data_IF_454407861852
#
_entry.id   IF_454407861852
#
_cell.length_a   1.000
_cell.length_b   1.000
_cell.length_c   1.000
_cell.angle_alpha   90.00
_cell.angle_beta   90.00
_cell.angle_gamma   90.00
#
_symmetry.space_group_name_H-M   'P 1'
#
loop_
_entity.id
_entity.type
_entity.pdbx_description
1 polymer ?
#
# COMPACT_ATOMS: atom_id res chain seq x y z
N UNK A 1 15.34 3.64 -17.37
CA UNK A 1 14.63 2.22 -17.16
C UNK A 1 13.63 2.99 -15.97
N UNK A 2 12.33 1.74 -16.32
CA UNK A 2 11.22 1.70 -15.53
C UNK A 2 11.12 1.22 -14.22
N UNK A 3 11.81 0.01 -14.15
CA UNK A 3 11.78 -0.59 -12.61
C UNK A 3 13.08 -1.27 -12.49
N UNK A 4 12.91 -1.78 -11.16
CA UNK A 4 14.09 -3.04 -11.17
C UNK A 4 14.66 -4.39 -11.82
N UNK A 5 13.19 -4.94 -12.71
CA UNK A 5 13.50 -6.04 -12.95
C UNK A 5 14.41 -5.40 -14.62
N UNK A 6 13.51 -4.49 -15.01
CA UNK A 6 14.05 -3.77 -16.19
C UNK A 6 15.88 -3.40 -15.90
N UNK A 7 16.16 -2.60 -15.15
CA UNK A 7 17.53 -2.53 -14.87
C UNK A 7 18.17 -3.48 -14.69
N UNK A 8 17.99 -4.99 -13.63
CA UNK A 8 19.10 -5.66 -14.13
C UNK A 8 18.85 -6.40 -15.24
N UNK A 9 17.66 -6.58 -15.29
CA UNK A 9 17.71 -7.38 -17.08
C UNK A 9 18.96 -6.26 -18.29
N UNK A 10 18.69 -5.19 -18.02
CA UNK A 10 19.79 -4.32 -18.78
C UNK A 10 21.10 -4.53 -18.84
N UNK A 11 21.80 -4.21 -17.16
CA UNK A 11 22.83 -4.57 -16.91
C UNK A 11 23.25 -6.34 -16.98
N UNK A 12 22.71 -6.81 -16.62
CA UNK A 12 22.85 -8.54 -17.41
C UNK A 12 23.82 -8.49 -18.83
N UNK A 13 22.33 -8.04 -19.87
CA UNK A 13 22.43 -7.82 -21.22
C UNK A 13 24.10 -6.72 -21.72
N UNK A 14 24.17 -6.00 -20.61
CA UNK A 14 25.10 -5.06 -21.27
C UNK A 14 26.63 -6.01 -20.38
N UNK A 15 26.64 -6.51 -19.60
CA UNK A 15 27.44 -7.09 -19.41
C UNK A 15 27.86 -8.78 -19.97
N UNK A 16 26.78 -9.24 -20.68
CA UNK A 16 27.21 -10.06 -21.52
C UNK A 16 27.54 -9.70 -22.67
N UNK A 17 27.33 -8.43 -23.45
CA UNK A 17 27.24 -7.86 -24.63
C UNK A 17 28.72 -7.38 -23.87
N UNK A 18 29.25 -6.93 -23.42
CA UNK A 18 30.34 -6.64 -23.37
C UNK A 18 31.74 -7.72 -23.09
N UNK A 19 31.31 -8.97 -22.76
CA UNK A 19 32.20 -10.13 -23.01
C UNK A 19 31.68 -10.87 -24.17
N UNK A 20 31.46 -10.18 -25.21
CA UNK A 20 31.16 -10.54 -26.61
C UNK A 20 32.63 -9.92 -27.86
N UNK A 21 32.48 -8.76 -27.01
CA UNK A 21 33.27 -7.44 -27.85
C UNK A 21 35.11 -7.97 -27.30
N UNK A 22 35.43 -7.75 -28.64
CA UNK A 22 37.20 -8.17 -28.85
C UNK A 22 38.22 -6.77 -28.00
N UNK A 23 38.72 -7.29 -26.93
CA UNK A 23 39.12 -6.23 -25.98
C UNK A 23 38.38 -4.80 -25.71
N UNK A 24 37.37 -4.66 -25.07
CA UNK A 24 36.45 -3.49 -24.46
C UNK A 24 37.39 -2.63 -23.86
N UNK A 25 37.17 -0.84 -23.67
CA UNK A 25 37.62 -0.27 -23.03
C UNK A 25 36.90 -0.85 -21.77
N UNK A 26 37.29 -0.06 -20.34
CA UNK A 26 36.95 -1.20 -18.66
C UNK A 26 35.65 -0.17 -18.87
N UNK A 27 34.48 -0.69 -18.53
CA UNK A 27 32.84 -0.30 -18.09
C UNK A 27 32.76 -0.69 -16.64
N UNK A 28 32.35 -0.12 -16.07
CA UNK A 28 31.85 -0.34 -14.89
C UNK A 28 29.67 -0.07 -14.63
N UNK A 29 29.64 -1.08 -14.45
CA UNK A 29 28.23 -0.99 -14.80
C UNK A 29 27.31 -1.15 -13.13
N UNK A 30 26.32 -0.09 -12.90
CA UNK A 30 25.96 0.12 -11.70
C UNK A 30 23.93 0.21 -12.16
N UNK A 31 23.71 -0.29 -11.09
CA UNK A 31 22.03 -0.03 -11.34
C UNK A 31 21.78 0.84 -9.90
N UNK A 32 20.90 1.33 -10.26
CA UNK A 32 20.34 2.59 -9.00
C UNK A 32 18.64 2.29 -8.95
N UNK A 33 18.09 1.67 -7.81
CA UNK A 33 16.96 1.89 -7.71
C UNK A 33 16.37 2.06 -6.29
N UNK A 34 14.97 2.10 -6.03
CA UNK A 34 14.81 2.79 -4.65
C UNK A 34 14.99 1.67 -3.12
N UNK A 35 14.73 0.04 -3.99
CA UNK A 35 14.92 -0.62 -3.42
C UNK A 35 16.47 -0.95 -3.09
N UNK A 36 17.28 -0.73 -3.61
CA UNK A 36 18.46 -0.62 -3.62
C UNK A 36 19.41 -0.71 -2.19
N UNK A 37 20.36 -1.62 -1.33
CA UNK A 37 20.65 -1.32 -0.62
C UNK A 37 21.55 0.00 -0.45
N UNK A 38 21.76 0.79 0.57
CA UNK A 38 22.25 2.22 0.63
C UNK A 38 23.72 2.09 0.19
N UNK A 39 24.46 0.89 0.79
CA UNK A 39 26.10 0.62 0.43
C UNK A 39 26.62 0.63 -0.75
N UNK A 40 25.34 0.29 -1.85
CA UNK A 40 25.49 -0.69 -3.19
C UNK A 40 24.95 1.01 -4.19
N UNK A 41 23.71 2.44 -3.60
CA UNK A 41 23.54 3.55 -4.01
C UNK A 41 24.59 4.32 -3.60
N UNK A 42 25.58 4.30 -2.65
CA UNK A 42 26.95 4.76 -2.59
C UNK A 42 27.69 4.69 -3.66
N UNK A 43 27.96 3.65 -4.40
CA UNK A 43 28.73 3.22 -5.29
C UNK A 43 29.04 4.25 -6.63
N UNK A 44 27.52 4.63 -7.22
CA UNK A 44 27.14 5.23 -7.59
C UNK A 44 28.31 6.67 -7.76
N UNK A 45 28.70 7.24 -6.89
CA UNK A 45 28.82 8.45 -6.08
C UNK A 45 30.47 8.74 -6.20
N UNK A 46 30.91 7.43 -5.95
CA UNK A 46 32.72 6.83 -5.99
C UNK A 46 32.99 7.01 -7.34
N UNK A 47 34.43 7.74 -7.59
CA UNK A 47 35.37 7.83 -8.40
C UNK A 47 35.24 5.94 -8.87
N UNK A 48 35.31 6.10 -10.52
CA UNK A 48 35.63 4.72 -11.27
C UNK A 48 36.81 4.08 -10.79
N UNK A 49 37.45 2.93 -10.52
CA UNK A 49 38.60 2.34 -9.98
C UNK A 49 39.03 2.11 -12.25
N UNK A 50 40.63 2.31 -12.24
CA UNK A 50 41.06 2.24 -13.53
C UNK A 50 40.83 3.08 -14.65
N UNK A 51 40.60 4.05 -14.15
CA UNK A 51 39.87 5.34 -15.22
C UNK A 51 38.66 4.76 -16.28
N UNK A 52 38.05 3.65 -15.60
CA UNK A 52 36.63 3.07 -16.47
C UNK A 52 35.63 4.02 -16.27
N UNK A 53 34.66 3.70 -17.37
CA UNK A 53 34.02 4.24 -17.35
C UNK A 53 32.56 4.23 -16.81
N UNK A 54 31.65 4.77 -15.81
CA UNK A 54 30.72 4.71 -15.67
C UNK A 54 29.61 4.34 -16.50
N UNK A 55 29.01 3.76 -16.72
CA UNK A 55 27.43 2.82 -16.76
C UNK A 55 25.82 2.48 -15.63
N UNK A 56 25.35 4.28 -15.71
CA UNK A 56 24.43 4.12 -14.19
C UNK A 56 22.93 3.67 -14.89
N UNK A 57 22.09 2.36 -14.33
CA UNK A 57 21.23 1.95 -15.42
C UNK A 57 20.12 2.45 -14.00
N UNK A 58 19.16 3.64 -14.20
CA UNK A 58 18.29 4.44 -12.92
C UNK A 58 17.10 4.36 -13.60
N UNK A 59 16.42 4.64 -12.48
CA UNK A 59 14.66 4.75 -12.51
C UNK A 59 14.66 6.10 -12.16
N UNK A 60 13.38 6.90 -12.27
CA UNK A 60 13.18 8.31 -12.38
C UNK A 60 14.02 8.70 -10.98
N UNK A 61 14.73 7.66 -10.25
CA UNK A 61 15.19 8.81 -8.84
C UNK A 61 16.71 9.43 -9.46
N UNK A 62 17.26 8.69 -10.38
CA UNK A 62 18.30 9.99 -11.27
C UNK A 62 17.82 11.03 -11.92
N UNK A 63 16.54 11.43 -11.96
CA UNK A 63 15.80 12.60 -12.90
C UNK A 63 15.81 13.98 -11.93
N UNK A 64 15.56 13.89 -10.68
CA UNK A 64 15.44 15.01 -9.64
C UNK A 64 16.36 15.16 -8.78
N UNK A 65 16.35 13.65 -7.80
CA UNK A 65 17.21 13.27 -6.68
C UNK A 65 17.95 13.21 -6.31
N UNK A 66 19.12 13.27 -7.15
CA UNK A 66 20.55 12.86 -7.18
C UNK A 66 21.38 13.72 -8.45
N UNK A 67 22.62 14.04 -7.69
CA UNK A 67 23.19 14.50 -8.81
C UNK A 67 24.70 13.76 -9.05
N UNK A 68 24.77 12.77 -9.73
CA UNK A 68 26.04 12.39 -10.18
C UNK A 68 26.75 13.15 -11.08
N UNK A 69 28.13 13.14 -10.67
CA UNK A 69 28.94 14.54 -11.00
C UNK A 69 29.84 13.30 -11.99
N UNK A 70 29.75 14.27 -13.06
CA UNK A 70 30.82 13.42 -14.17
C UNK A 70 30.00 13.32 -15.65
N UNK A 71 28.33 12.77 -15.49
CA UNK A 71 27.56 12.42 -16.98
C UNK A 71 27.59 13.65 -17.74
N UNK A 72 28.09 13.05 -19.12
CA UNK A 72 28.20 13.30 -20.02
C UNK A 72 27.37 12.92 -21.42
N UNK A 73 26.47 11.66 -21.11
CA UNK A 73 25.81 11.07 -21.77
C UNK A 73 24.50 10.55 -21.16
N UNK A 74 23.43 10.84 -21.34
CA UNK A 74 22.06 10.21 -21.41
C UNK A 74 21.50 9.48 -22.25
N UNK A 75 20.89 8.20 -21.69
CA UNK A 75 20.18 6.99 -23.14
C UNK A 75 18.96 7.38 -22.26
N UNK A 76 18.00 7.76 -22.61
CA UNK A 76 16.29 8.01 -22.19
C UNK A 76 15.21 6.64 -23.17
N UNK A 77 14.50 6.07 -22.52
CA UNK A 77 13.89 5.14 -22.91
C UNK A 77 12.48 5.34 -22.81
N UNK A 78 11.78 7.13 -22.69
CA UNK A 78 10.76 7.44 -22.88
C UNK A 78 9.73 7.20 -21.88
N UNK A 79 10.48 5.93 -20.54
CA UNK A 79 9.16 5.73 -20.19
C UNK A 79 9.41 5.73 -18.34
N UNK A 80 7.86 5.60 -17.75
CA UNK A 80 8.30 5.92 -16.31
C UNK A 80 7.20 4.77 -15.87
N UNK A 81 7.23 4.45 -14.48
CA UNK A 81 6.26 3.59 -13.70
C UNK A 81 5.33 5.14 -12.90
N UNK A 82 4.08 5.08 -13.10
CA UNK A 82 3.33 5.93 -12.22
C UNK A 82 2.35 4.88 -11.54
N UNK A 83 2.61 5.38 -9.48
CA UNK A 83 1.22 5.02 -9.64
C UNK A 83 -0.15 5.90 -9.47
N UNK A 84 -1.38 4.83 -10.58
CA UNK A 84 -2.31 4.91 -10.62
C UNK A 84 -3.56 4.72 -10.01
N UNK A 85 -4.50 5.40 -8.79
CA UNK A 85 -5.57 5.32 -8.54
C UNK A 85 -6.70 4.89 -9.23
N UNK A 86 -7.45 3.55 -8.76
CA UNK A 86 -8.94 3.34 -9.66
C UNK A 86 -9.97 3.64 -8.49
N UNK A 87 -10.58 4.60 -8.43
CA UNK A 87 -11.40 5.27 -7.40
C UNK A 87 -12.27 3.95 -7.39
N UNK A 88 -13.13 3.57 -8.57
CA UNK A 88 -14.54 2.66 -8.60
C UNK A 88 -13.91 1.06 -7.63
N UNK A 89 -12.61 0.46 -8.08
CA UNK A 89 -12.45 -0.75 -7.22
C UNK A 89 -11.61 -0.34 -6.05
N UNK A 90 -11.05 1.01 -5.89
CA UNK A 90 -10.22 1.17 -4.57
C UNK A 90 -8.73 0.67 -4.69
N UNK A 91 -8.33 0.32 -6.27
CA UNK A 91 -6.84 -0.26 -6.26
C UNK A 91 -5.71 0.59 -6.92
N UNK A 92 -4.63 0.70 -5.99
CA UNK A 92 -3.82 1.20 -6.54
C UNK A 92 -2.89 0.57 -7.32
N UNK A 93 -2.55 0.56 -9.64
CA UNK A 93 -2.05 0.12 -9.74
C UNK A 93 -0.87 0.88 -10.13
N UNK A 94 0.65 -0.12 -10.43
CA UNK A 94 1.75 0.65 -11.08
C UNK A 94 1.93 0.36 -12.18
N UNK A 95 1.55 1.50 -13.04
CA UNK A 95 1.43 1.47 -14.72
C UNK A 95 2.90 2.14 -15.27
N UNK A 96 3.02 1.26 -16.48
CA UNK A 96 4.24 1.73 -17.32
C UNK A 96 3.43 2.98 -18.14
N UNK A 97 3.82 4.21 -18.02
CA UNK A 97 3.54 5.16 -18.82
C UNK A 97 4.88 5.81 -19.59
N UNK A 98 4.27 6.20 -21.16
CA UNK A 98 5.41 7.61 -21.65
C UNK A 98 5.34 8.32 -20.41
N UNK A 99 6.54 8.83 -20.46
CA UNK A 99 7.08 10.42 -20.01
C UNK A 99 6.37 11.25 -20.47
N UNK A 100 6.38 12.53 -19.63
CA UNK A 100 5.98 14.19 -19.59
C UNK A 100 7.04 14.71 -20.84
N UNK A 101 7.50 15.55 -21.52
CA UNK A 101 8.03 16.52 -22.21
C UNK A 101 9.22 17.24 -20.90
N UNK A 102 8.62 17.57 -20.10
CA UNK A 102 9.28 17.89 -19.14
C UNK A 102 10.11 17.38 -18.40
N UNK A 103 9.79 15.95 -18.05
CA UNK A 103 10.39 14.70 -17.55
C UNK A 103 11.77 14.27 -18.58
N UNK A 104 11.61 14.28 -19.81
CA UNK A 104 12.29 14.49 -21.13
C UNK A 104 13.47 15.51 -21.19
N UNK A 105 12.81 17.01 -20.40
CA UNK A 105 13.67 17.74 -20.33
C UNK A 105 14.82 17.48 -19.58
N UNK A 106 14.15 17.10 -18.18
CA UNK A 106 15.16 16.78 -17.12
C UNK A 106 15.98 15.69 -17.09
N UNK A 107 15.44 14.73 -17.43
CA UNK A 107 16.46 13.97 -18.16
C UNK A 107 17.66 13.90 -19.23
N UNK A 108 17.38 14.69 -20.04
CA UNK A 108 18.44 15.18 -20.91
C UNK A 108 19.38 15.92 -20.47
N UNK A 109 18.92 16.85 -19.06
CA UNK A 109 19.81 18.32 -18.50
C UNK A 109 20.65 17.53 -17.49
N UNK A 110 20.29 16.12 -17.47
CA UNK A 110 21.24 15.63 -16.58
C UNK A 110 22.81 15.64 -17.29
N UNK A 111 23.06 15.48 -18.62
CA UNK A 111 23.89 15.59 -19.21
C UNK A 111 24.95 16.76 -19.54
N UNK A 112 24.01 17.69 -18.67
CA UNK A 112 24.75 19.53 -19.14
C UNK A 112 25.15 19.89 -17.80
N UNK A 113 25.37 18.59 -16.91
CA UNK A 113 25.80 19.61 -15.61
C UNK A 113 26.98 20.09 -15.42
N UNK A 114 28.15 19.35 -16.29
CA UNK A 114 29.34 19.37 -15.92
C UNK A 114 29.75 20.11 -17.13
N UNK A 115 29.45 19.58 -18.43
CA UNK A 115 29.83 20.07 -19.42
C UNK A 115 28.97 19.94 -20.55
N UNK A 116 29.99 20.43 -21.51
CA UNK A 116 28.82 20.05 -23.02
C UNK A 116 28.19 18.31 -23.10
N UNK A 117 27.31 18.14 -22.98
CA UNK A 117 26.68 16.81 -23.01
C UNK A 117 26.16 16.04 -23.89
N UNK A 118 25.25 14.57 -24.24
CA UNK A 118 24.55 14.69 -25.89
C UNK A 118 24.00 13.66 -24.62
N UNK A 119 22.24 13.82 -25.29
CA UNK A 119 20.94 12.63 -24.88
C UNK A 119 20.64 12.31 -25.65
N UNK A 120 20.74 11.12 -25.88
CA UNK A 120 20.45 10.10 -26.64
C UNK A 120 18.53 9.52 -26.61
N UNK A 121 17.21 9.94 -27.29
CA UNK A 121 16.27 9.57 -26.72
C UNK A 121 15.99 8.62 -27.29
N UNK A 122 14.89 7.27 -27.03
CA UNK A 122 14.91 5.98 -27.57
C UNK A 122 13.85 6.42 -28.43
N UNK A 123 13.33 7.33 -28.85
CA UNK A 123 12.03 7.72 -29.05
C UNK A 123 11.42 8.15 -30.56
N UNK A 124 10.77 8.73 -31.23
CA UNK A 124 10.76 9.55 -32.26
C UNK A 124 10.50 11.21 -32.09
N UNK A 125 11.19 12.10 -32.70
CA UNK A 125 10.68 13.25 -32.59
C UNK A 125 9.37 13.44 -32.35
N UNK A 126 8.40 12.84 -33.74
CA UNK A 126 7.07 13.22 -33.97
C UNK A 126 6.21 13.36 -31.85
N UNK A 127 6.74 11.50 -31.74
CA UNK A 127 6.35 10.97 -30.21
C UNK A 127 6.48 11.98 -29.52
N UNK A 128 7.56 12.53 -29.46
CA UNK A 128 8.16 13.56 -28.03
C UNK A 128 7.44 14.90 -28.49
N UNK A 129 7.12 15.43 -29.89
CA UNK A 129 6.08 16.46 -29.90
C UNK A 129 4.56 16.51 -29.93
N UNK A 130 4.14 15.22 -30.39
CA UNK A 130 2.70 15.20 -30.88
C UNK A 130 2.31 13.73 -29.79
N UNK A 131 2.69 13.31 -28.73
CA UNK A 131 2.37 11.71 -27.98
C UNK A 131 2.35 12.14 -26.70
N UNK A 132 3.61 13.27 -26.12
CA UNK A 132 3.84 13.11 -24.82
C UNK A 132 3.12 13.96 -24.22
N UNK A 133 2.48 14.17 -23.46
CA UNK A 133 2.06 15.15 -22.55
C UNK A 133 3.54 16.12 -22.07
N UNK A 134 3.35 17.34 -21.88
CA UNK A 134 3.83 18.26 -21.85
C UNK A 134 4.29 18.54 -20.42
N UNK A 135 2.94 18.33 -19.65
CA UNK A 135 3.76 18.61 -18.10
C UNK A 135 3.83 16.87 -17.77
N UNK A 136 4.04 16.60 -16.69
CA UNK A 136 3.36 15.14 -16.15
C UNK A 136 2.13 15.48 -15.06
N UNK A 137 0.94 14.69 -15.12
CA UNK A 137 -0.40 14.50 -14.22
C UNK A 137 -0.15 14.77 -13.31
N UNK A 138 -0.74 15.56 -12.25
CA UNK A 138 -0.54 16.25 -10.89
C UNK A 138 -0.40 15.36 -9.93
N UNK A 139 -0.10 14.89 -8.73
CA UNK A 139 -0.35 13.89 -7.82
C UNK A 139 -1.43 13.55 -7.60
N UNK A 140 -2.46 14.89 -6.88
CA UNK A 140 -3.87 14.93 -6.54
C UNK A 140 -4.63 14.45 -7.73
N UNK A 141 -4.57 14.52 -8.98
CA UNK A 141 -5.54 13.57 -10.10
C UNK A 141 -5.46 12.06 -9.98
N UNK A 142 -4.08 11.50 -9.34
CA UNK A 142 -3.79 9.94 -9.61
C UNK A 142 -3.44 9.16 -8.60
N UNK A 143 -3.98 9.77 -7.45
CA UNK A 143 -3.69 8.92 -5.78
C UNK A 143 -5.07 9.16 -4.75
N UNK A 144 -4.67 7.85 -4.32
CA UNK A 144 -5.98 8.04 -3.55
C UNK A 144 -6.09 9.40 -2.69
N UNK A 145 -7.42 10.09 -2.27
CA UNK A 145 -7.34 11.23 -1.62
C UNK A 145 -7.61 11.10 -0.23
N UNK A 146 -7.95 10.04 0.43
CA UNK A 146 -8.73 9.91 1.72
C UNK A 146 -7.78 10.88 2.96
N UNK A 147 -6.60 10.11 3.37
CA UNK A 147 -6.02 11.34 3.76
C UNK A 147 -5.62 12.50 4.08
N UNK A 148 -6.15 13.49 2.43
CA UNK A 148 -5.79 14.90 1.88
C UNK A 148 -7.18 15.62 2.40
N UNK A 149 -8.48 14.58 2.00
CA UNK A 149 -9.47 15.07 2.26
C UNK A 149 -9.94 15.13 3.88
N UNK A 150 -9.66 14.43 4.84
CA UNK A 150 -9.31 13.94 6.10
C UNK A 150 -8.98 15.15 6.57
N UNK A 151 -7.48 15.82 6.52
CA UNK A 151 -7.01 17.14 6.51
C UNK A 151 -7.81 18.17 5.97
N UNK A 152 -8.39 18.35 5.13
CA UNK A 152 -8.45 19.58 4.41
C UNK A 152 -10.13 20.06 5.35
N UNK A 153 -10.82 18.63 5.44
CA UNK A 153 -11.97 18.76 6.86
C UNK A 153 -11.65 19.28 8.19
N UNK A 154 -10.52 18.51 8.63
CA UNK A 154 -9.91 19.04 10.10
C UNK A 154 -9.52 20.35 10.07
N UNK A 155 -9.26 21.33 8.91
CA UNK A 155 -8.86 22.63 8.75
C UNK A 155 -10.32 23.88 8.56
N UNK A 156 -11.23 23.10 8.52
CA UNK A 156 -12.72 23.10 8.58
C UNK A 156 -12.98 23.68 7.01
N UNK A 157 -12.44 23.71 6.14
CA UNK A 157 -13.11 23.38 4.79
C UNK A 157 -14.30 22.40 4.81
N UNK A 158 -16.09 23.56 3.90
CA UNK A 158 -16.93 22.62 4.12
C UNK A 158 -17.07 22.02 3.16
N UNK A 159 -17.11 22.55 2.06
CA UNK A 159 -17.06 21.93 0.35
C UNK A 159 -15.78 21.83 -0.24
N UNK A 160 -16.08 20.80 -0.26
CA UNK A 160 -14.34 20.39 -1.13
C UNK A 160 -14.30 20.36 -2.87
N UNK A 161 -15.86 20.46 -3.21
CA UNK A 161 -15.87 20.46 -4.48
C UNK A 161 -15.89 22.02 -5.43
N UNK A 162 -15.82 22.98 -3.88
CA UNK A 162 -15.92 24.09 -4.11
C UNK A 162 -14.59 25.06 -3.96
N UNK A 163 -13.53 24.17 -3.45
CA UNK A 163 -12.03 24.36 -3.42
C UNK A 163 -11.07 24.57 -4.08
N UNK A 164 -10.59 25.76 -4.12
CA UNK A 164 -9.68 26.10 -5.01
C UNK A 164 -8.20 25.48 -5.31
N UNK A 165 -8.58 24.42 -5.77
CA UNK A 165 -7.24 23.51 -5.89
C UNK A 165 -5.96 24.12 -6.73
N UNK A 166 -5.03 23.82 -7.52
CA UNK A 166 -4.48 24.63 -8.19
C UNK A 166 -4.38 23.42 -9.65
N UNK A 167 -4.74 22.33 -9.14
CA UNK A 167 -4.99 21.74 -10.24
C UNK A 167 -6.23 20.32 -9.89
N UNK A 168 -7.45 20.85 -9.82
CA UNK A 168 -8.49 19.95 -9.10
C UNK A 168 -8.60 18.94 -9.94
N UNK A 169 -8.90 17.47 -8.61
CA UNK A 169 -8.72 16.25 -8.85
C UNK A 169 -10.04 15.99 -9.40
N UNK A 170 -10.62 14.43 -10.39
CA UNK A 170 -11.42 14.10 -10.29
C UNK A 170 -12.88 14.50 -9.27
N UNK A 171 -13.89 14.89 -10.03
CA UNK A 171 -14.78 14.74 -8.39
C UNK A 171 -15.15 13.20 -8.18
N UNK A 172 -15.16 12.51 -8.81
CA UNK A 172 -15.24 10.92 -8.55
C UNK A 172 -14.27 10.04 -7.50
N UNK A 173 -13.12 11.32 -7.52
CA UNK A 173 -12.46 10.97 -6.59
C UNK A 173 -12.16 11.20 -5.17
N UNK A 174 -12.69 12.53 -4.99
CA UNK A 174 -13.30 13.17 -4.06
C UNK A 174 -14.66 12.57 -3.31
N UNK A 175 -15.45 12.39 -4.00
CA UNK A 175 -16.19 11.42 -3.96
C UNK A 175 -16.46 10.37 -2.97
N UNK A 176 -15.53 9.28 -3.46
CA UNK A 176 -15.22 8.31 -3.38
C UNK A 176 -14.17 8.27 -1.89
N UNK A 177 -13.46 9.18 -1.83
CA UNK A 177 -12.44 9.35 -0.65
C UNK A 177 -13.37 9.97 0.86
N UNK A 178 -14.07 10.50 0.15
CA UNK A 178 -15.49 10.60 1.29
C UNK A 178 -16.08 9.56 1.53
N UNK A 179 -16.25 9.08 0.54
CA UNK A 179 -17.48 7.50 1.18
C UNK A 179 -16.55 6.58 2.00
N UNK A 180 -15.46 6.49 1.69
CA UNK A 180 -14.19 5.59 2.15
C UNK A 180 -14.10 6.11 4.00
N UNK A 181 -14.47 7.76 4.03
CA UNK A 181 -14.03 7.61 5.58
C UNK A 181 -15.26 7.60 5.94
N UNK A 182 -16.02 8.15 5.47
CA UNK A 182 -17.61 7.68 5.94
C UNK A 182 -17.70 6.39 6.44
N UNK A 183 -17.20 5.13 5.76
CA UNK A 183 -17.23 3.78 5.90
C UNK A 183 -16.59 3.20 7.24
N UNK A 184 -15.45 4.03 6.99
CA UNK A 184 -14.34 3.85 8.65
C UNK A 184 -15.30 5.19 9.67
N UNK A 185 -16.35 5.66 9.90
CA UNK A 185 -17.33 6.53 10.78
C UNK A 185 -16.13 7.42 10.84
N UNK A 186 -14.68 7.85 10.25
CA UNK A 186 -14.55 9.12 10.21
C UNK A 186 -15.40 10.43 10.01
N UNK A 187 -16.16 10.45 9.13
CA UNK A 187 -17.33 11.39 8.64
C UNK A 187 -18.62 11.05 8.85
N UNK A 188 -19.51 11.81 9.71
CA UNK A 188 -20.85 11.46 9.71
C UNK A 188 -21.75 11.66 8.64
N UNK A 189 -23.30 11.33 8.30
CA UNK A 189 -24.42 10.92 7.61
C UNK A 189 -24.06 12.72 7.19
N UNK A 190 -23.92 13.83 7.64
CA UNK A 190 -23.96 15.22 7.00
C UNK A 190 -22.69 15.53 6.37
N UNK A 191 -21.60 14.42 6.32
CA UNK A 191 -20.43 15.17 6.21
C UNK A 191 -19.59 15.64 6.66
N UNK A 192 -19.86 15.83 8.16
CA UNK A 192 -18.95 16.27 8.89
C UNK A 192 -18.20 15.91 9.85
N UNK A 193 -16.86 16.04 10.28
CA UNK A 193 -15.82 15.32 11.23
C UNK A 193 -16.44 14.33 12.25
N UNK A 194 -16.53 13.31 12.71
CA UNK A 194 -16.82 12.58 13.83
C UNK A 194 -15.49 12.82 14.81
N UNK A 195 -15.99 12.47 16.19
CA UNK A 195 -14.45 12.53 16.84
C UNK A 195 -13.90 11.54 17.05
N UNK A 196 -14.38 10.33 16.34
CA UNK A 196 -13.10 9.43 15.64
C UNK A 196 -12.08 9.92 14.39
N UNK A 197 -12.95 10.47 13.36
CA UNK A 197 -11.81 11.39 12.55
C UNK A 197 -11.24 11.94 13.04
N UNK A 198 -11.13 13.47 14.17
CA UNK A 198 -10.42 13.65 14.71
C UNK A 198 -9.25 13.29 15.24
N UNK A 199 -9.59 11.95 16.38
CA UNK A 199 -8.53 11.01 16.79
C UNK A 199 -7.56 10.60 15.35
N UNK A 200 -8.19 10.33 14.13
CA UNK A 200 -7.68 9.62 12.94
C UNK A 200 -6.79 10.81 12.19
N UNK A 201 -7.31 11.83 12.26
CA UNK A 201 -6.31 13.27 11.79
C UNK A 201 -5.03 13.46 12.66
N UNK A 202 -4.87 13.11 14.07
CA UNK A 202 -3.63 13.52 14.76
C UNK A 202 -2.86 12.09 14.35
N UNK A 203 -2.85 11.05 13.84
CA UNK A 203 -1.90 10.17 13.16
C UNK A 203 -1.25 10.98 12.13
N UNK A 204 0.17 10.51 11.93
CA UNK A 204 0.40 10.74 10.38
C UNK A 204 0.22 9.23 9.68
N UNK A 205 -0.85 8.37 9.44
CA UNK A 205 -1.39 7.16 8.95
C UNK A 205 -1.89 7.26 7.93
N UNK A 206 -2.51 6.46 6.99
CA UNK A 206 -3.45 6.67 6.10
C UNK A 206 -4.72 6.18 7.43
N UNK A 207 -5.92 6.93 6.73
CA UNK A 207 -7.22 6.74 7.43
C UNK A 207 -7.69 5.20 8.27
N UNK A 208 -7.38 4.21 7.44
CA UNK A 208 -7.83 2.96 7.60
C UNK A 208 -6.81 2.44 8.93
N UNK A 209 -5.37 2.70 8.96
CA UNK A 209 -4.43 1.95 9.90
C UNK A 209 -5.11 3.56 11.19
N UNK A 210 -5.32 4.58 10.99
CA UNK A 210 -5.34 5.16 11.95
C UNK A 210 -7.15 4.74 12.59
N UNK A 211 -7.62 4.07 12.17
CA UNK A 211 -9.22 3.44 12.19
C UNK A 211 -8.82 2.06 13.20
N UNK A 212 -7.67 1.51 12.42
CA UNK A 212 -7.29 0.13 13.20
C UNK A 212 -6.43 0.21 14.58
N UNK A 213 -6.04 1.00 15.16
CA UNK A 213 -5.77 1.58 16.05
C UNK A 213 -6.29 2.31 17.39
N UNK A 214 -7.38 3.08 16.50
CA UNK A 214 -8.36 3.78 18.03
C UNK A 214 -9.34 2.60 17.86
N UNK A 215 -9.85 1.04 16.85
CA UNK A 215 -10.73 -0.23 17.28
C UNK A 215 -9.71 -0.70 17.98
N UNK A 216 -8.67 -0.87 18.19
CA UNK A 216 -7.67 -1.64 19.31
C UNK A 216 -7.77 -1.22 20.60
N UNK A 217 -8.05 0.40 20.54
CA UNK A 217 -8.21 0.93 22.16
C UNK A 217 -9.19 0.30 22.64
N UNK A 218 -10.33 0.11 21.76
CA UNK A 218 -11.89 -0.42 22.07
C UNK A 218 -11.99 -2.16 22.48
N UNK A 219 -11.04 -2.57 22.13
CA UNK A 219 -10.82 -4.07 22.21
C UNK A 219 -9.96 -4.25 23.06
N UNK A 220 -8.95 -3.76 23.38
CA UNK A 220 -7.83 -3.67 24.18
C UNK A 220 -6.41 -4.29 24.13
N UNK A 221 -6.18 -4.14 22.55
CA UNK A 221 -5.04 -5.21 21.91
C UNK A 221 -4.11 -3.74 21.30
N UNK A 222 -4.05 -2.79 21.95
CA UNK A 222 -3.37 -1.65 21.30
C UNK A 222 -1.81 -1.91 21.24
N UNK A 223 -1.27 -2.91 22.24
CA UNK A 223 0.18 -3.01 21.93
C UNK A 223 1.03 -3.62 20.50
N UNK A 224 -0.49 -4.49 20.11
CA UNK A 224 0.37 -5.81 19.07
C UNK A 224 -0.33 -5.12 17.82
N UNK A 225 -1.35 -4.10 17.59
CA UNK A 225 -1.95 -3.64 16.61
C UNK A 225 -0.45 -2.43 16.42
N UNK A 226 -0.89 -1.89 17.33
CA UNK A 226 0.82 -0.78 17.22
C UNK A 226 1.78 -1.43 16.57
N UNK A 227 2.18 -2.48 16.83
CA UNK A 227 3.08 -3.41 16.22
C UNK A 227 2.87 -3.30 14.49
N UNK A 228 1.82 -4.16 14.54
CA UNK A 228 1.44 -4.32 13.12
C UNK A 228 1.50 -3.03 12.13
N UNK A 229 0.87 -1.85 12.82
CA UNK A 229 0.65 -0.71 12.02
C UNK A 229 1.75 0.46 11.87
N UNK A 230 3.08 -0.19 12.77
CA UNK A 230 4.03 0.52 12.31
C UNK A 230 5.15 -0.77 11.69
N UNK A 231 5.14 -1.98 11.42
CA UNK A 231 5.15 -2.92 10.13
C UNK A 231 4.19 -3.00 8.88
N UNK A 232 3.54 -1.87 8.94
CA UNK A 232 2.58 -2.12 7.54
C UNK A 232 2.86 -0.71 6.85
N UNK A 233 3.76 0.59 7.69
CA UNK A 233 3.99 1.83 7.34
C UNK A 233 5.60 1.89 6.87
N UNK A 234 6.43 0.48 6.74
CA UNK A 234 7.46 0.65 6.36
C UNK A 234 7.42 -0.05 5.19
N UNK A 235 8.60 -0.43 3.81
CA UNK A 235 8.70 -1.01 2.41
C UNK A 235 8.58 -2.61 3.51
N UNK A 236 8.07 -3.69 2.49
CA UNK A 236 8.10 -4.77 2.77
C UNK A 236 9.65 -5.27 3.85
N UNK A 237 9.42 -6.18 4.62
CA UNK A 237 10.10 -6.39 5.70
C UNK A 237 11.01 -7.59 5.23
N UNK A 238 10.28 -8.86 4.43
CA UNK A 238 11.10 -9.76 3.40
C UNK A 238 11.60 -9.46 2.50
N UNK A 239 13.00 -10.06 2.31
CA UNK A 239 14.13 -10.14 1.60
C UNK A 239 14.30 -11.59 0.62
N UNK A 240 14.18 -11.49 -0.60
CA UNK A 240 13.93 -12.75 -1.43
C UNK A 240 14.92 -12.22 -2.74
N UNK A 241 16.10 -12.77 -1.87
CA UNK A 241 17.59 -13.02 -3.28
C UNK A 241 17.27 -13.88 -4.14
N UNK A 242 17.39 -13.67 -5.30
CA UNK A 242 17.14 -14.73 -6.36
C UNK A 242 18.17 -16.07 -6.39
N UNK A 243 19.23 -15.88 -5.93
CA UNK A 243 20.28 -17.24 -5.95
C UNK A 243 20.03 -17.93 -4.61
N UNK A 244 19.16 -17.63 -3.81
CA UNK A 244 19.15 -18.26 -2.29
C UNK A 244 17.50 -17.89 -2.17
N UNK A 245 16.48 -18.12 -3.06
CA UNK A 245 15.07 -18.23 -3.29
C UNK A 245 14.29 -19.25 -2.32
N UNK A 246 15.43 -20.45 -2.06
CA UNK A 246 14.40 -21.64 -1.34
C UNK A 246 14.80 -21.75 0.12
N UNK A 247 16.27 -21.45 0.40
CA UNK A 247 16.82 -20.84 1.93
C UNK A 247 15.62 -19.61 2.72
N UNK A 248 15.89 -18.16 1.51
CA UNK A 248 14.76 -17.61 2.11
C UNK A 248 13.47 -17.50 2.39
N UNK A 249 12.75 -18.41 1.46
CA UNK A 249 11.33 -19.36 1.96
C UNK A 249 11.30 -20.29 3.06
N UNK A 250 12.19 -20.92 2.97
CA UNK A 250 12.45 -21.78 4.08
C UNK A 250 12.33 -21.17 5.51
N UNK A 251 13.13 -19.72 5.73
CA UNK A 251 13.21 -19.18 6.68
C UNK A 251 11.99 -18.40 7.46
N UNK A 252 11.41 -17.61 6.12
CA UNK A 252 9.75 -17.14 6.20
C UNK A 252 8.96 -18.07 6.82
N UNK A 253 9.05 -19.58 6.07
CA UNK A 253 8.03 -20.07 6.72
C UNK A 253 7.90 -20.42 8.32
N UNK A 254 9.47 -20.38 8.69
CA UNK A 254 9.30 -20.50 10.05
C UNK A 254 8.21 -19.45 10.98
N UNK A 255 8.30 -17.85 10.29
CA UNK A 255 7.68 -17.15 11.08
C UNK A 255 5.64 -17.10 10.41
N UNK A 256 5.19 -17.91 9.85
CA UNK A 256 4.25 -17.82 9.29
C UNK A 256 3.36 -18.36 10.62
N UNK A 257 2.41 -17.19 10.79
CA UNK A 257 0.99 -17.58 11.39
C UNK A 257 -0.27 -17.71 10.21
N UNK A 258 -0.51 -19.20 9.98
CA UNK A 258 -1.68 -19.58 9.18
C UNK A 258 -2.70 -19.22 8.75
N UNK A 259 -3.32 -18.36 10.03
CA UNK A 259 -4.58 -17.38 9.91
C UNK A 259 -4.38 -15.84 9.28
N UNK A 260 -3.19 -15.01 9.41
CA UNK A 260 -3.10 -14.03 9.04
C UNK A 260 -1.21 -13.64 8.93
N UNK A 261 -1.27 -13.01 7.69
CA UNK A 261 -0.26 -12.52 7.57
C UNK A 261 0.23 -10.93 8.66
N UNK A 262 -0.68 -10.21 8.68
CA UNK A 262 -0.59 -9.33 9.65
C UNK A 262 0.10 -9.75 11.04
N UNK A 263 -0.46 -10.56 11.81
CA UNK A 263 -0.21 -11.49 12.85
C UNK A 263 1.76 -12.20 12.66
N UNK A 264 1.79 -12.81 11.09
CA UNK A 264 3.11 -12.86 10.63
C UNK A 264 3.80 -11.71 11.16
N UNK A 265 3.87 -10.05 10.66
CA UNK A 265 4.65 -9.58 10.81
C UNK A 265 4.72 -8.93 12.43
N UNK A 266 4.29 -9.31 13.07
CA UNK A 266 3.81 -9.12 14.59
C UNK A 266 4.66 -10.21 15.33
N UNK A 267 4.89 -11.17 14.71
CA UNK A 267 5.58 -12.27 15.22
C UNK A 267 7.18 -12.06 15.20
N UNK A 268 7.23 -11.75 13.32
CA UNK A 268 8.59 -11.30 13.06
C UNK A 268 9.00 -10.14 13.88
N UNK A 269 8.44 -8.94 14.33
CA UNK A 269 8.92 -8.18 15.24
C UNK A 269 9.08 -8.61 16.55
N UNK A 270 8.47 -9.23 17.11
CA UNK A 270 8.45 -9.96 18.46
C UNK A 270 9.72 -10.55 18.78
N UNK A 271 10.40 -11.87 17.70
CA UNK A 271 11.65 -12.30 17.03
C UNK A 271 12.65 -11.55 17.43
N UNK A 272 13.01 -10.36 16.81
CA UNK A 272 13.32 -9.51 16.27
C UNK A 272 13.90 -8.83 18.00
N UNK A 273 12.49 -8.28 18.84
CA UNK A 273 12.89 -7.91 20.05
C UNK A 273 13.12 -9.02 20.65
N UNK A 274 12.85 -9.90 21.18
CA UNK A 274 13.57 -11.05 21.73
C UNK A 274 14.82 -11.17 21.45
N UNK A 275 15.28 -11.31 20.34
CA UNK A 275 16.94 -11.13 19.95
C UNK A 275 17.55 -9.99 19.92
N UNK A 276 17.31 -9.20 20.94
CA UNK A 276 17.57 -7.61 21.14
C UNK A 276 18.18 -7.10 19.90
N UNK A 277 17.24 -6.87 19.34
CA UNK A 277 17.58 -5.71 17.76
C UNK A 277 18.25 -6.13 17.02
N UNK A 278 18.90 -6.65 17.11
CA UNK A 278 20.33 -7.38 16.43
C UNK A 278 20.40 -7.11 14.93
N UNK A 279 21.34 -6.67 14.18
CA UNK A 279 21.02 -6.52 12.87
C UNK A 279 21.59 -8.18 11.90
N UNK A 280 21.73 -8.65 12.99
CA UNK A 280 22.88 -10.35 12.45
C UNK A 280 21.78 -11.00 12.19
N UNK A 281 20.71 -11.00 13.14
CA UNK A 281 19.69 -12.07 13.19
C UNK A 281 18.57 -11.71 12.06
N UNK A 282 18.44 -10.65 11.76
CA UNK A 282 17.89 -10.19 10.41
C UNK A 282 18.70 -10.72 9.19
N UNK A 283 19.82 -10.56 9.39
CA UNK A 283 20.48 -10.88 7.72
C UNK A 283 20.77 -12.36 7.72
N UNK A 284 20.37 -13.34 9.04
CA UNK A 284 20.08 -14.59 8.93
C UNK A 284 18.86 -15.20 8.50
N UNK A 285 17.55 -14.12 8.77
CA UNK A 285 16.65 -14.70 8.58
C UNK A 285 15.92 -14.20 7.24
N UNK A 286 17.06 -13.32 6.26
CA UNK A 286 16.30 -12.69 5.16
C UNK A 286 15.31 -11.69 5.39
N UNK A 287 15.72 -10.88 6.67
CA UNK A 287 14.71 -9.65 6.98
C UNK A 287 15.61 -8.43 6.85
N UNK A 288 15.08 -6.97 5.89
CA UNK A 288 15.50 -6.01 5.52
C UNK A 288 16.35 -5.01 7.31
N UNK A 289 17.45 -4.83 7.68
CA UNK A 289 17.29 -4.33 8.95
C UNK A 289 17.02 -3.14 9.04
N UNK A 290 17.21 -2.61 7.75
CA UNK A 290 16.99 -0.87 7.74
C UNK A 290 15.97 -0.91 7.98
N UNK A 291 14.55 -1.97 7.39
CA UNK A 291 12.93 -1.75 6.99
C UNK A 291 13.11 -1.81 8.63
N UNK A 292 13.33 -2.76 9.70
CA UNK A 292 12.84 -3.17 11.16
C UNK A 292 13.16 -1.76 11.82
N UNK A 293 14.58 -1.19 11.63
CA UNK A 293 14.72 0.07 12.14
C UNK A 293 13.87 0.91 11.80
N UNK A 294 13.17 1.15 11.16
CA UNK A 294 12.26 2.13 10.64
C UNK A 294 10.70 1.98 11.29
N UNK A 295 10.51 1.34 11.29
CA UNK A 295 9.48 0.17 11.67
C UNK A 295 9.46 0.36 13.56
N UNK A 296 10.51 0.23 14.14
CA UNK A 296 11.09 0.76 15.40
C UNK A 296 10.76 2.44 15.85
N UNK A 297 11.15 3.03 14.91
CA UNK A 297 11.27 4.68 14.67
C UNK A 297 9.58 4.91 14.41
N UNK A 298 8.97 4.24 13.61
CA UNK A 298 7.58 4.85 13.75
C UNK A 298 6.69 3.95 14.49
N UNK A 299 7.33 3.04 15.42
CA UNK A 299 6.26 2.72 16.20
C UNK A 299 6.73 3.49 17.55
N UNK A 300 7.95 4.27 17.84
CA UNK A 300 7.88 4.91 19.08
C UNK A 300 7.09 6.28 18.91
N UNK A 301 6.78 6.53 17.39
CA UNK A 301 6.34 8.02 17.48
C UNK A 301 4.95 7.93 17.74
N UNK A 302 4.37 6.93 16.79
CA UNK A 302 3.06 6.51 17.21
C UNK A 302 3.03 6.31 19.09
N UNK A 303 3.50 5.82 19.51
CA UNK A 303 3.36 5.28 20.87
C UNK A 303 3.43 7.00 21.49
N UNK A 304 3.93 7.68 21.09
CA UNK A 304 3.99 9.27 22.09
C UNK A 304 2.82 9.63 21.29
N UNK A 305 2.41 9.35 20.55
CA UNK A 305 0.95 10.53 20.11
C UNK A 305 0.01 9.85 20.79
N UNK A 306 0.17 8.19 20.50
CA UNK A 306 -0.76 7.69 21.67
C UNK A 306 -1.31 8.26 23.20
N UNK A 307 -0.19 8.78 23.72
CA UNK A 307 -0.11 8.57 24.89
C UNK A 307 -0.67 10.41 24.89
N UNK A 308 -0.05 11.08 24.17
CA UNK A 308 -1.01 12.76 23.93
C UNK A 308 -2.60 13.08 23.76
N UNK A 309 -3.04 11.43 23.16
CA UNK A 309 -3.95 11.53 22.95
C UNK A 309 -5.06 10.66 24.24
N UNK A 310 -4.08 10.42 25.04
CA UNK A 310 -4.64 9.46 26.24
C UNK A 310 -5.03 8.08 25.97
N UNK A 311 -4.54 7.00 24.65
CA UNK A 311 -4.78 6.01 24.48
C UNK A 311 -4.21 5.36 25.37
N UNK A 312 -4.78 4.18 25.92
CA UNK A 312 -3.84 2.93 27.48
C UNK A 312 -2.77 2.75 26.31
N UNK A 313 -2.04 1.85 26.80
CA UNK A 313 -1.26 1.05 26.24
C UNK A 313 -1.56 -0.56 26.75
N UNK A 314 -2.06 -1.12 25.82
CA UNK A 314 -2.72 -2.75 27.15
C UNK A 314 -2.36 -3.99 25.85
N UNK A 315 -2.14 -5.14 25.96
CA UNK A 315 -1.92 -6.23 25.22
C UNK A 315 -3.21 -7.21 25.46
N UNK A 316 -3.73 -7.54 24.62
CA UNK A 316 -4.55 -8.85 24.67
C UNK A 316 -3.63 -10.38 25.38
N UNK A 317 -2.97 -10.28 24.90
CA UNK A 317 -2.33 -11.56 25.70
C UNK A 317 -2.50 -12.32 24.32
N UNK A 318 -2.59 -13.40 24.38
CA UNK A 318 -2.86 -14.65 23.56
C UNK A 318 -3.93 -14.69 22.72
N UNK A 319 -4.75 -14.08 23.09
CA UNK A 319 -6.33 -14.16 21.81
C UNK A 319 -6.06 -13.25 20.94
N UNK A 320 -5.47 -14.43 19.63
CA UNK A 320 -5.39 -13.35 18.50
C UNK A 320 -6.54 -13.04 17.58
N UNK A 321 -7.81 -13.66 18.23
CA UNK A 321 -9.21 -13.40 17.77
C UNK A 321 -9.47 -11.74 17.70
N UNK A 322 -9.15 -11.27 18.81
CA UNK A 322 -9.16 -9.69 19.68
C UNK A 322 -8.61 -9.34 18.36
N UNK A 323 -7.31 -9.31 17.51
CA UNK A 323 -6.49 -8.25 16.95
C UNK A 323 -6.92 -8.69 15.61
N UNK A 324 -7.58 -9.90 15.11
CA UNK A 324 -8.09 -9.78 13.70
C UNK A 324 -10.03 -9.72 13.46
N UNK A 325 -10.41 -9.31 14.54
CA UNK A 325 -11.46 -8.86 14.76
C UNK A 325 -11.26 -7.05 14.92
N UNK A 326 -10.28 -6.65 14.86
CA UNK A 326 -9.88 -5.14 15.00
C UNK A 326 -9.50 -5.23 13.48
N UNK A 327 -8.45 -5.44 13.21
CA UNK A 327 -8.31 -5.65 11.45
C UNK A 327 -9.25 -5.49 10.80
N UNK A 328 -10.03 -6.30 10.86
CA UNK A 328 -11.57 -6.58 10.32
C UNK A 328 -12.16 -5.20 10.61
N UNK A 329 -12.24 -4.62 11.84
CA UNK A 329 -13.04 -3.47 11.81
C UNK A 329 -12.96 -1.92 10.75
N UNK A 330 -11.69 -2.28 10.77
CA UNK A 330 -10.65 -1.06 9.70
C UNK A 330 -10.99 -1.72 8.07
N UNK A 331 -10.26 -2.94 7.66
CA UNK A 331 -10.45 -3.70 6.74
C UNK A 331 -12.19 -4.15 6.10
N UNK A 332 -12.98 -3.95 7.03
CA UNK A 332 -14.46 -4.57 6.42
C UNK A 332 -14.59 -4.37 4.65
N UNK A 333 -14.34 -2.97 4.30
CA UNK A 333 -14.52 -2.65 2.98
C UNK A 333 -13.87 -3.08 2.21
N UNK A 334 -12.68 -4.03 2.71
CA UNK A 334 -12.03 -4.83 1.86
C UNK A 334 -11.71 -6.26 2.28
N UNK A 335 -12.78 -6.40 2.30
CA UNK A 335 -13.36 -8.04 2.44
C UNK A 335 -13.16 -8.83 1.27
N UNK A 336 -12.81 -10.11 1.28
CA UNK A 336 -13.05 -11.12 -0.19
C UNK A 336 -13.99 -12.37 0.28
N UNK A 337 -14.33 -13.11 -0.61
CA UNK A 337 -15.10 -14.66 -0.61
C UNK A 337 -14.35 -15.38 -1.49
N UNK A 338 -14.32 -16.65 -0.74
CA UNK A 338 -13.50 -17.49 -1.81
C UNK A 338 -14.74 -17.88 -2.64
N UNK A 339 -14.21 -18.19 -4.02
CA UNK A 339 -15.11 -18.59 -4.58
C UNK A 339 -14.79 -19.90 -5.64
N UNK A 340 -13.34 -20.05 -5.89
CA UNK A 340 -12.77 -21.30 -6.41
C UNK A 340 -11.73 -22.03 -5.79
N UNK A 341 -10.70 -22.26 -6.24
CA UNK A 341 -9.38 -23.04 -5.81
C UNK A 341 -8.66 -22.11 -5.96
N UNK A 342 -8.26 -21.09 -5.39
CA UNK A 342 -7.41 -19.95 -4.93
C UNK A 342 -8.04 -18.95 -5.68
N UNK A 343 -9.14 -18.97 -6.02
CA UNK A 343 -10.13 -17.58 -6.46
C UNK A 343 -10.92 -16.99 -5.65
N UNK A 344 -10.36 -15.89 -5.03
CA UNK A 344 -11.49 -15.15 -4.14
C UNK A 344 -11.75 -13.77 -5.10
N UNK A 345 -13.27 -13.39 -4.45
CA UNK A 345 -13.78 -12.26 -5.18
C UNK A 345 -14.23 -11.32 -4.10
N UNK A 346 -13.81 -9.87 -4.32
CA UNK A 346 -14.66 -8.94 -3.21
C UNK A 346 -15.52 -8.84 -3.40
N UNK A 347 -16.18 -8.69 -2.10
CA UNK A 347 -17.49 -9.01 -1.46
C UNK A 347 -18.41 -7.57 -1.77
N UNK A 348 -18.06 -6.56 -2.16
CA UNK A 348 -18.57 -5.47 -2.41
C UNK A 348 -18.26 -4.76 -4.39
N UNK A 349 -17.30 -5.14 -4.40
CA UNK A 349 -17.06 -4.73 -6.19
C UNK A 349 -17.08 -6.36 -7.08
N UNK A 350 -17.16 -7.37 -6.32
CA UNK A 350 -17.79 -8.39 -7.12
C UNK A 350 -16.64 -8.64 -8.24
N UNK A 351 -15.54 -8.18 -7.87
CA UNK A 351 -13.78 -8.43 -9.03
C UNK A 351 -12.84 -9.81 -8.41
N UNK A 352 -12.69 -9.64 -9.22
CA UNK A 352 -12.20 -11.36 -8.90
C UNK A 352 -10.26 -10.98 -8.57
N UNK A 353 -9.64 -11.37 -7.54
CA UNK A 353 -8.67 -11.24 -6.41
C UNK A 353 -8.05 -12.62 -6.21
N UNK A 354 -6.80 -12.73 -6.60
CA UNK A 354 -5.93 -13.84 -5.78
C UNK A 354 -5.36 -13.62 -4.65
N UNK A 355 -4.98 -14.68 -4.01
CA UNK A 355 -3.79 -14.07 -2.74
C UNK A 355 -2.31 -14.10 -3.69
N UNK A 356 -1.83 -13.22 -2.55
CA UNK A 356 0.02 -13.18 -3.47
C UNK A 356 0.48 -14.44 -2.89
N UNK A 357 1.40 -14.46 -3.62
CA UNK A 357 2.21 -15.85 -3.71
C UNK A 357 3.15 -15.85 -2.58
N UNK A 358 3.50 -14.46 -2.10
CA UNK A 358 3.91 -14.35 -0.43
C UNK A 358 3.60 -14.61 0.44
N UNK A 359 1.89 -14.51 0.53
CA UNK A 359 1.12 -14.71 1.60
C UNK A 359 1.78 -15.81 2.68
N UNK A 360 1.17 -16.05 3.64
CA UNK A 360 1.35 -17.09 4.60
C UNK A 360 -0.22 -18.10 4.21
N UNK A 361 -1.11 -17.44 4.09
CA UNK A 361 -1.87 -18.13 3.77
C UNK A 361 -2.20 -19.13 1.95
N UNK A 362 -1.50 -18.52 1.52
CA UNK A 362 -1.06 -19.17 -0.27
C UNK A 362 -0.46 -20.43 0.06
N UNK A 363 0.31 -20.75 1.27
CA UNK A 363 0.52 -22.01 1.43
C UNK A 363 0.54 -22.86 2.50
N UNK A 364 -0.78 -22.37 3.35
CA UNK A 364 -1.11 -23.04 4.70
C UNK A 364 -2.24 -24.15 3.74
N UNK A 365 -1.92 -25.33 4.04
CA UNK A 365 -2.65 -26.37 3.70
C UNK A 365 -4.74 -26.09 3.58
N UNK A 366 -5.39 -24.97 4.57
CA UNK A 366 -6.39 -24.27 4.73
C UNK A 366 -6.68 -23.76 3.74
N UNK A 367 -7.90 -23.41 3.29
CA UNK A 367 -8.21 -22.06 2.65
C UNK A 367 -9.24 -21.18 3.17
N UNK A 368 -9.12 -19.87 4.34
CA UNK A 368 -10.52 -19.60 4.84
C UNK A 368 -11.16 -19.22 3.28
N UNK A 369 -12.46 -19.28 4.19
CA UNK A 369 -14.30 -18.60 3.47
C UNK A 369 -14.16 -16.90 2.57
N UNK A 370 -13.73 -16.83 4.16
CA UNK A 370 -13.71 -15.44 3.91
C UNK A 370 -12.22 -14.72 4.43
N UNK A 371 -11.85 -14.09 3.78
CA UNK A 371 -10.37 -12.68 3.84
C UNK A 371 -10.31 -10.99 4.10
N UNK A 372 -9.82 -10.47 4.76
CA UNK A 372 -9.41 -9.24 4.40
C UNK A 372 -8.59 -9.05 4.44
N UNK A 373 -8.26 -7.80 3.26
CA UNK A 373 -6.56 -7.78 2.59
C UNK A 373 -6.18 -6.08 2.81
N UNK A 374 -4.53 -5.60 3.27
CA UNK A 374 -4.28 -4.66 3.31
C UNK A 374 -4.11 -3.69 2.46
N UNK A 375 -3.92 -4.20 1.26
CA UNK A 375 -4.09 -3.55 0.04
C UNK A 375 -4.32 -4.32 -1.91
N UNK A 376 -4.30 -3.85 -2.34
CA UNK A 376 -5.14 -4.64 -3.78
C UNK A 376 -4.01 -4.13 -4.98
N UNK A 377 -3.09 -5.21 -5.01
CA UNK A 377 -2.03 -4.46 -6.62
C UNK A 377 -2.68 -5.03 -7.43
N UNK A 378 -2.38 -4.39 -8.86
CA UNK A 378 -2.81 -4.73 -10.04
C UNK A 378 -0.97 -5.17 -10.26
N UNK A 379 -0.35 -6.05 -10.97
CA UNK A 379 0.58 -6.58 -11.81
C UNK A 379 0.38 -7.33 -12.69
N UNK A 380 0.39 -8.68 -13.02
CA UNK A 380 -0.24 -9.45 -14.12
C UNK A 380 -1.53 -10.11 -13.80
N UNK A 381 -1.91 -10.07 -12.75
CA UNK A 381 -3.64 -10.17 -12.18
C UNK A 381 -3.48 -9.11 -10.82
N UNK A 382 -4.77 -9.19 -10.29
CA UNK A 382 -5.55 -8.43 -9.23
C UNK A 382 -4.52 -9.20 -8.00
N UNK A 383 -3.75 -8.89 -7.30
CA UNK A 383 -3.26 -9.46 -6.25
C UNK A 383 -3.07 -8.68 -4.98
N UNK A 384 -3.90 -9.75 -4.05
CA UNK A 384 -3.92 -8.93 -2.15
C UNK A 384 -2.81 -9.13 -1.40
N UNK A 385 -2.63 -8.44 -0.85
CA UNK A 385 -1.24 -8.38 -0.26
C UNK A 385 -1.72 -8.17 1.54
N UNK A 386 -0.84 -8.58 1.97
CA UNK A 386 -1.08 -9.04 3.90
C UNK A 386 -2.79 -9.28 4.10
N UNK A 387 -2.75 -10.33 4.30
CA UNK A 387 -4.31 -11.17 4.32
C UNK A 387 -4.17 -11.83 5.25
N UNK A 388 -5.74 -11.82 5.97
CA UNK A 388 -5.98 -12.03 7.05
C UNK A 388 -7.52 -13.15 7.13
N UNK A 389 -7.49 -14.59 7.42
CA UNK A 389 -8.83 -14.77 7.85
C UNK A 389 -9.48 -14.49 8.90
N UNK A 390 -11.06 -14.41 8.50
CA UNK A 390 -11.97 -13.52 8.91
C UNK A 390 -13.07 -14.36 9.08
N UNK A 391 -14.00 -14.35 10.65
CA UNK A 391 -15.21 -15.02 10.89
C UNK A 391 -16.48 -14.13 9.87
N UNK A 392 -17.21 -14.43 9.33
CA UNK A 392 -18.14 -13.68 8.69
C UNK A 392 -19.25 -13.00 9.57
N UNK A 393 -19.03 -13.55 10.92
CA UNK A 393 -19.97 -12.74 11.84
C UNK A 393 -19.59 -11.53 12.47
N UNK A 394 -18.10 -11.05 12.24
CA UNK A 394 -17.36 -10.44 12.43
C UNK A 394 -17.65 -9.07 11.41
N UNK A 395 -17.67 -9.45 10.17
CA UNK A 395 -17.72 -8.51 8.59
C UNK A 395 -19.32 -8.27 9.40
N UNK A 396 -20.56 -8.75 9.40
CA UNK A 396 -21.41 -8.77 9.85
C UNK A 396 -22.14 -8.15 10.96
N UNK A 397 -20.83 -7.88 11.73
CA UNK A 397 -21.30 -7.14 13.06
C UNK A 397 -20.44 -5.79 13.16
N UNK A 398 -19.70 -5.51 12.27
CA UNK A 398 -18.93 -4.36 12.33
C UNK A 398 -19.21 -3.92 11.22
N UNK A 399 -19.87 -4.39 10.19
CA UNK A 399 -20.08 -3.68 8.75
C UNK A 399 -21.66 -3.82 8.21
N UNK A 400 -22.88 -3.93 9.52
CA UNK A 400 -24.29 -4.01 9.04
C UNK A 400 -24.78 -3.43 8.07
N UNK A 401 -24.39 -2.15 7.13
CA UNK A 401 -24.48 -1.68 6.41
C UNK A 401 -24.49 -2.49 4.97
N UNK A 402 -23.29 -3.09 4.91
CA UNK A 402 -22.81 -3.49 3.31
C UNK A 402 -23.05 -5.16 3.87
N UNK A 403 -22.86 -5.96 5.34
CA UNK A 403 -23.12 -7.49 5.01
C UNK A 403 -24.58 -8.16 5.91
N UNK A 404 -24.53 -8.74 5.60
CA UNK A 404 -26.25 -9.66 5.93
C UNK A 404 -26.23 -10.84 6.37
N UNK A 405 -25.94 -11.44 7.28
CA UNK A 405 -25.93 -13.05 7.55
C UNK A 405 -27.49 -13.67 7.03
N UNK A 406 -27.01 -14.54 5.99
CA UNK A 406 -28.49 -15.44 4.89
C UNK A 406 -28.33 -16.90 5.65
N UNK A 407 -29.04 -17.21 6.61
CA UNK A 407 -30.28 -17.75 7.34
C UNK A 407 -29.98 -19.06 6.18
N UNK A 408 -29.38 -19.67 5.07
CA UNK A 408 -29.47 -20.72 3.91
C UNK A 408 -29.06 -21.91 4.45
N UNK A 409 -28.01 -22.06 5.42
CA UNK A 409 -27.33 -23.55 5.50
C UNK A 409 -26.90 -23.26 6.91
N UNK A 410 -27.05 -23.73 8.14
CA UNK A 410 -26.69 -24.45 8.95
C UNK A 410 -27.37 -23.90 10.23
N UNK A 411 -27.42 -25.46 11.56
CA UNK A 411 -28.28 -24.94 12.55
C UNK A 411 -27.41 -23.93 13.86
N UNK A 412 -27.71 -22.91 13.33
CA UNK A 412 -27.05 -21.65 14.31
C UNK A 412 -27.69 -21.90 15.77
N UNK A 413 -26.56 -21.87 16.50
CA UNK A 413 -26.61 -21.35 18.39
C UNK A 413 -27.22 -20.05 18.40
N UNK A 414 -27.95 -20.17 19.96
CA UNK A 414 -28.67 -19.11 20.34
C UNK A 414 -28.19 -17.51 19.81
N UNK A 415 -27.25 -17.54 20.18
CA UNK A 415 -25.90 -16.73 20.08
C UNK A 415 -25.42 -16.28 18.79
N UNK A 416 -25.24 -16.89 17.97
CA UNK A 416 -25.72 -16.56 16.37
C UNK A 416 -26.56 -15.88 15.95
N UNK A 417 -28.07 -15.83 16.41
CA UNK A 417 -29.19 -15.98 15.93
C UNK A 417 -29.37 -14.15 16.30
N UNK A 418 -28.94 -14.03 18.17
CA UNK A 418 -29.03 -12.54 18.35
C UNK A 418 -27.89 -12.00 18.03
N UNK A 419 -27.01 -11.95 17.16
CA UNK A 419 -25.99 -10.95 16.58
C UNK A 419 -26.64 -10.93 15.51
N UNK A 420 -27.02 -11.58 14.68
CA UNK A 420 -27.73 -11.58 13.43
C UNK A 420 -28.72 -10.05 13.81
N UNK A 421 -29.51 -10.41 14.56
CA UNK A 421 -31.39 -9.96 14.93
C UNK A 421 -30.45 -8.24 15.37
N UNK A 422 -29.24 -8.12 15.85
CA UNK A 422 -28.36 -7.12 16.71
C UNK A 422 -28.15 -6.37 14.95
N UNK A 423 -27.35 -7.21 14.02
CA UNK A 423 -27.02 -6.39 13.29
C UNK A 423 -28.20 -5.60 11.97
N UNK A 424 -28.79 -6.44 11.88
CA UNK A 424 -30.41 -6.16 11.26
C UNK A 424 -30.64 -4.68 11.70
N UNK A 425 -31.14 -4.55 13.10
CA UNK A 425 -31.89 -3.86 13.76
C UNK A 425 -30.57 -2.34 13.86
N UNK A 426 -29.29 -2.44 14.09
CA UNK A 426 -28.78 -1.56 13.48
C UNK A 426 -28.34 -0.77 12.26
N UNK A 427 -28.79 -1.93 11.26
CA UNK A 427 -28.74 -1.03 9.76
C UNK A 427 -30.41 -0.26 9.47
N UNK A 428 -31.43 -0.81 10.26
CA UNK A 428 -32.69 -0.34 9.97
C UNK A 428 -32.56 1.48 10.56
N UNK A 429 -31.90 1.10 11.99
CA UNK A 429 -32.16 2.97 12.39
C UNK A 429 -31.23 3.88 11.95
N UNK A 430 -29.74 3.05 10.68
CA UNK A 430 -29.10 4.11 10.29
C UNK A 430 -29.92 4.23 9.49
N UNK A 431 -30.39 3.05 8.24
CA UNK A 431 -31.11 3.91 6.99
C UNK A 431 -31.90 4.69 7.18
N UNK A 432 -32.88 4.45 8.80
CA UNK A 432 -34.03 5.43 9.09
C UNK A 432 -33.19 7.07 9.21
N UNK A 433 -32.20 7.39 9.97
CA UNK A 433 -30.61 8.65 9.76
C UNK A 433 -30.89 8.73 8.54
N UNK A 434 -30.05 8.04 7.71
CA UNK A 434 -29.77 8.18 6.37
C UNK A 434 -30.99 9.25 5.89
N UNK A 435 -32.21 8.46 5.79
CA UNK A 435 -33.36 9.19 5.13
C UNK A 435 -33.97 10.59 5.62
N UNK A 436 -33.25 11.07 6.92
CA UNK A 436 -33.79 12.16 7.83
C UNK A 436 -32.75 13.20 7.30
N UNK A 437 -31.71 12.86 6.78
CA UNK A 437 -30.27 13.92 6.52
C UNK A 437 -30.45 14.16 5.25
N UNK A 438 -30.95 15.75 4.55
CA UNK A 438 -31.08 15.71 3.19
C UNK A 438 -29.99 16.50 2.89
N UNK A 439 -28.64 15.42 2.57
CA UNK A 439 -27.53 16.27 1.97
C UNK A 439 -27.50 15.52 0.30
N UNK A 440 -26.81 16.29 -0.47
CA UNK A 440 -26.20 15.94 -1.68
C UNK A 440 -25.11 14.95 -1.55
N UNK A 441 -24.16 14.55 -0.82
CA UNK A 441 -23.66 13.65 -0.31
C UNK A 441 -24.59 11.57 -0.18
N UNK A 442 -25.77 12.24 0.53
CA UNK A 442 -26.62 11.21 1.27
C UNK A 442 -27.34 10.24 0.02
N UNK A 443 -27.53 11.33 -1.31
CA UNK A 443 -28.02 10.91 -2.55
C UNK A 443 -26.97 9.99 -2.65
N UNK A 444 -25.48 10.11 -3.14
CA UNK A 444 -24.91 9.59 -3.65
C UNK A 444 -24.48 8.35 -2.94
N UNK A 445 -24.36 8.05 -1.39
CA UNK A 445 -24.63 7.33 -0.84
C UNK A 445 -24.79 6.28 -0.89
N UNK A 446 -26.61 6.54 -0.96
CA UNK A 446 -28.17 5.72 -0.62
C UNK A 446 -27.48 4.67 -2.30
N UNK A 447 -27.55 5.51 -3.60
CA UNK A 447 -26.92 4.84 -4.48
C UNK A 447 -26.23 4.04 -4.70
N UNK A 448 -25.09 4.38 -3.90
CA UNK A 448 -23.65 3.42 -3.19
C UNK A 448 -24.45 1.88 -2.52
N UNK A 449 -25.20 2.03 -2.04
CA UNK A 449 -25.68 1.24 -1.12
C UNK A 449 -27.08 -0.34 -2.21
N UNK A 450 -27.67 0.47 -2.97
CA UNK A 450 -28.29 -0.47 -4.43
C UNK A 450 -27.10 -1.31 -4.58
N UNK A 451 -26.09 -0.91 -4.90
CA UNK A 451 -24.91 -1.88 -5.69
C UNK A 451 -24.21 -3.16 -4.72
N UNK A 452 -24.85 -3.12 -3.49
CA UNK A 452 -24.35 -4.24 -2.35
C UNK A 452 -25.06 -5.56 -2.61
N UNK A 453 -24.70 -5.71 -3.51
CA UNK A 453 -25.63 -7.69 -3.35
C UNK A 453 -25.16 -8.41 -2.32
N UNK A 454 -26.38 -8.44 -1.59
CA UNK A 454 -26.33 -10.03 -0.71
C UNK A 454 -25.40 -10.73 -0.40
N UNK A 455 -24.52 -11.03 0.61
CA UNK A 455 -24.03 -12.14 1.20
C UNK A 455 -24.73 -13.67 1.43
#
# INVERSE_FOLDING_TARGET
>A
MTGQEDIEATCSALAERLEQLDEPPPLAILPIYSQLPADLQAKIFQRAENNARKVIVATNIAETSLTVDGIMYVVDSGYCKLKVYNPRIGMDALQVTPISQANANQRSGRAGRTGPGVAYRLYTEDAYRNEMFVNTIPEIQRTNLASVVLQLKSLGVKNLLEFDFMDPPPQENILNSMYQLWIINAFDNTGELTDAGQKMNEFPLDPSLAKMLIAAHEQGCTAEVLTIVSMLSVPSVFYRPKERMEESDAAREKFFVPESDHLTLLHVYTQWKINHYRDDWCTKHFVHPKAMRKAREVRSQLMDIMKTIKMPYVSCGTDWDVIRKCICSAYFHQAAKLKGIGEYINCRSGMKCHLHPTSALFGAGFTPDYVVYHELVLTSKEYMQCVTSVDPFWLAELGPMFFSIRDRDRNYGQREKRMANIATESRLNMEMEMKLGKCACVCFMLSALDSCHLL
#
